data_IF_903266508088
#
_entry.id   IF_903266508088
#
_cell.length_a   1.000
_cell.length_b   1.000
_cell.length_c   1.000
_cell.angle_alpha   90.00
_cell.angle_beta   90.00
_cell.angle_gamma   90.00
#
_symmetry.space_group_name_H-M   'P 1'
#
loop_
_entity.id
_entity.type
_entity.pdbx_description
1 polymer ?
#
# COMPACT_ATOMS: atom_id res chain seq x y z
N UNK A 1 32.79 1.07 45.71
CA UNK A 1 31.38 -0.11 45.43
C UNK A 1 31.63 -0.17 43.44
N UNK A 2 32.22 -0.97 42.99
CA UNK A 2 32.53 -1.30 41.50
C UNK A 2 31.14 -1.47 40.61
N UNK A 3 31.80 -0.60 39.47
CA UNK A 3 31.31 -0.20 38.54
C UNK A 3 30.27 -1.68 37.90
N UNK A 4 30.89 -2.70 37.84
CA UNK A 4 30.35 -3.62 38.06
C UNK A 4 29.17 -4.47 38.95
N UNK A 5 28.92 -3.86 39.97
CA UNK A 5 27.77 -3.62 40.98
C UNK A 5 27.01 -2.65 40.77
N UNK A 6 27.16 -1.66 40.01
CA UNK A 6 26.52 -0.41 39.41
C UNK A 6 25.68 -0.63 38.42
N UNK A 7 26.19 -1.16 37.17
CA UNK A 7 25.80 -1.79 36.04
C UNK A 7 25.33 -3.13 36.10
N UNK A 8 25.35 -3.82 36.51
CA UNK A 8 25.20 -5.38 37.16
C UNK A 8 23.72 -5.07 37.50
N UNK A 9 23.49 -3.87 38.51
CA UNK A 9 22.20 -3.52 39.28
C UNK A 9 21.35 -3.22 37.88
N UNK A 10 22.19 -1.97 37.59
CA UNK A 10 21.32 -1.47 36.21
C UNK A 10 20.98 -2.20 35.06
N UNK A 11 21.53 -3.24 34.83
CA UNK A 11 21.44 -3.53 33.85
C UNK A 11 19.73 -4.85 34.34
N UNK A 12 20.01 -5.33 35.76
CA UNK A 12 18.85 -6.54 36.53
C UNK A 12 18.11 -5.58 36.43
N UNK A 13 18.02 -4.02 36.66
CA UNK A 13 16.71 -3.27 37.22
C UNK A 13 16.18 -3.18 35.72
N UNK A 14 16.78 -2.58 34.08
CA UNK A 14 16.24 -2.93 32.95
C UNK A 14 15.95 -4.12 32.42
N UNK A 15 16.26 -5.35 33.11
CA UNK A 15 15.41 -6.55 32.62
C UNK A 15 14.21 -6.86 33.12
N UNK A 16 13.83 -5.83 34.56
CA UNK A 16 12.93 -7.09 35.33
C UNK A 16 11.60 -5.88 35.42
N UNK A 17 12.16 -4.55 34.66
CA UNK A 17 10.98 -3.36 34.82
C UNK A 17 10.41 -3.13 33.40
N UNK A 18 9.15 -3.35 33.26
CA UNK A 18 8.78 -3.50 31.62
C UNK A 18 8.66 -1.58 31.61
N UNK A 19 10.01 -1.15 31.20
CA UNK A 19 10.42 -0.05 31.21
C UNK A 19 9.92 0.98 29.73
N UNK A 20 8.90 2.05 29.98
CA UNK A 20 8.38 2.75 28.63
C UNK A 20 9.32 2.87 27.49
N UNK A 21 10.79 3.18 27.62
CA UNK A 21 11.78 3.11 26.63
C UNK A 21 12.07 1.95 26.06
N UNK A 22 11.97 0.67 26.63
CA UNK A 22 12.48 -0.43 25.77
C UNK A 22 10.95 -0.83 25.32
N UNK A 23 9.68 -0.40 25.81
CA UNK A 23 8.29 -0.84 24.79
C UNK A 23 8.14 0.19 23.38
N UNK A 24 8.89 1.65 23.52
CA UNK A 24 9.22 1.99 22.38
C UNK A 24 10.39 1.96 21.27
N UNK A 25 11.14 0.60 22.29
CA UNK A 25 12.32 0.30 20.87
C UNK A 25 11.92 -0.74 19.67
N UNK A 26 12.34 -0.86 18.73
CA UNK A 26 12.69 -1.92 17.64
C UNK A 26 12.84 -3.16 18.22
N UNK A 27 11.70 -4.14 17.79
CA UNK A 27 11.22 -5.56 18.44
C UNK A 27 12.72 -6.40 17.75
N UNK A 28 13.39 -5.78 17.14
CA UNK A 28 14.91 -6.71 16.94
C UNK A 28 15.29 -6.47 18.31
N UNK A 29 15.92 -5.02 18.77
CA UNK A 29 16.31 -4.93 19.57
C UNK A 29 16.04 -5.00 21.09
N UNK A 30 14.65 -4.71 21.70
CA UNK A 30 13.61 -5.76 22.52
C UNK A 30 14.56 -6.66 22.70
N UNK A 31 14.28 -8.10 21.60
CA UNK A 31 14.89 -9.22 21.60
C UNK A 31 16.12 -9.36 21.95
N UNK A 32 16.92 -8.70 21.30
CA UNK A 32 18.58 -8.45 21.43
C UNK A 32 18.78 -8.73 23.07
N UNK A 33 18.13 -7.51 23.63
CA UNK A 33 18.07 -7.05 25.00
C UNK A 33 17.79 -8.30 25.93
N UNK A 34 16.23 -9.34 25.60
CA UNK A 34 16.03 -10.21 26.37
C UNK A 34 16.77 -11.12 26.11
N UNK A 35 18.09 -11.22 25.28
CA UNK A 35 18.68 -12.60 25.46
C UNK A 35 19.71 -12.22 25.90
N UNK A 36 19.77 -13.25 27.24
CA UNK A 36 20.57 -13.31 27.95
C UNK A 36 22.41 -13.54 27.51
N UNK A 37 22.65 -14.19 26.85
CA UNK A 37 23.88 -14.65 26.18
C UNK A 37 24.50 -13.21 25.63
N UNK A 38 23.43 -12.84 24.81
CA UNK A 38 23.94 -11.42 24.03
C UNK A 38 24.00 -10.54 24.73
N UNK A 39 23.33 -9.83 26.07
CA UNK A 39 24.20 -9.15 27.11
C UNK A 39 25.40 -9.35 27.58
N UNK A 40 25.46 -10.60 27.84
CA UNK A 40 26.54 -11.15 28.56
C UNK A 40 27.94 -11.16 27.83
N UNK A 41 27.58 -11.28 26.47
CA UNK A 41 28.90 -11.29 25.54
C UNK A 41 29.31 -9.67 25.24
N UNK A 42 27.83 -8.76 24.79
CA UNK A 42 28.38 -7.58 24.39
C UNK A 42 28.85 -6.96 26.49
N UNK A 43 28.46 -7.55 26.75
CA UNK A 43 29.07 -6.70 28.40
C UNK A 43 30.32 -7.26 28.58
N UNK A 44 30.77 -8.33 28.22
CA UNK A 44 32.16 -8.87 28.29
C UNK A 44 32.94 -7.70 27.22
N UNK A 45 32.83 -8.16 26.07
CA UNK A 45 33.47 -7.28 24.71
C UNK A 45 33.94 -5.84 25.60
N UNK A 46 32.19 -5.32 25.84
CA UNK A 46 32.67 -3.61 26.60
C UNK A 46 33.33 -3.45 27.79
N UNK A 47 33.25 -4.17 28.44
CA UNK A 47 34.39 -5.07 30.10
C UNK A 47 35.46 -5.40 29.74
N UNK A 48 36.36 -5.87 28.54
CA UNK A 48 36.98 -5.91 28.02
C UNK A 48 38.08 -4.98 27.63
N UNK A 49 37.44 -3.81 27.07
CA UNK A 49 37.72 -2.86 26.51
C UNK A 49 38.14 -2.05 27.48
N UNK A 50 37.50 -2.00 28.24
CA UNK A 50 37.65 -1.18 29.73
C UNK A 50 38.94 -1.55 31.08
N UNK A 51 40.10 -1.97 30.43
CA UNK A 51 41.24 -2.69 30.95
C UNK A 51 41.37 -2.35 32.61
N UNK A 52 41.46 -3.30 33.35
CA UNK A 52 41.39 -3.64 34.81
C UNK A 52 42.30 -2.39 35.60
N UNK A 53 42.68 -1.39 35.07
CA UNK A 53 43.15 -0.40 35.44
C UNK A 53 42.40 0.75 36.08
N UNK A 54 41.96 1.50 37.12
CA UNK A 54 41.75 2.00 37.92
C UNK A 54 41.90 3.73 37.73
N UNK A 55 41.65 4.07 36.26
CA UNK A 55 42.16 5.50 35.69
C UNK A 55 41.03 5.41 34.55
N UNK A 56 39.83 6.27 34.72
CA UNK A 56 38.85 6.32 33.25
C UNK A 56 39.66 7.41 33.15
N UNK A 57 39.78 7.45 31.40
CA UNK A 57 40.20 8.50 30.86
C UNK A 57 38.90 9.27 30.03
N UNK A 58 39.36 10.57 30.33
CA UNK A 58 37.97 11.00 29.70
C UNK A 58 38.39 10.86 27.95
N UNK A 59 39.71 10.75 27.57
CA UNK A 59 40.08 10.85 26.28
C UNK A 59 39.03 9.27 25.87
N UNK A 60 38.82 7.92 26.81
CA UNK A 60 38.32 7.33 26.32
C UNK A 60 37.00 6.83 26.33
N UNK A 61 36.23 7.74 27.50
CA UNK A 61 34.90 7.93 27.09
C UNK A 61 34.70 8.94 25.66
N UNK A 62 35.46 9.77 25.19
CA UNK A 62 35.70 10.92 24.06
C UNK A 62 35.44 9.74 22.90
N UNK A 63 36.66 8.64 22.69
CA UNK A 63 36.46 8.17 21.64
C UNK A 63 35.56 6.38 21.69
N UNK A 64 34.75 6.25 22.97
CA UNK A 64 33.12 5.10 22.83
C UNK A 64 32.56 6.33 22.25
N UNK A 65 32.22 7.33 22.71
CA UNK A 65 30.71 8.04 21.92
C UNK A 65 31.42 8.58 20.95
N UNK A 66 32.15 9.00 20.24
CA UNK A 66 32.80 9.33 18.90
C UNK A 66 32.31 7.99 17.86
N UNK A 67 32.77 6.75 18.50
CA UNK A 67 32.71 5.58 17.37
C UNK A 67 30.87 5.14 17.66
N UNK A 68 30.13 5.31 18.76
CA UNK A 68 29.32 5.12 18.74
C UNK A 68 27.89 6.12 17.96
N UNK A 69 28.33 7.74 17.62
CA UNK A 69 27.74 8.32 16.87
C UNK A 69 27.95 8.12 16.06
N UNK A 70 29.22 7.71 15.18
CA UNK A 70 29.80 7.39 13.71
C UNK A 70 28.88 6.14 13.29
N UNK A 71 29.15 5.11 14.01
CA UNK A 71 27.93 3.94 13.62
C UNK A 71 26.56 4.04 13.80
N UNK A 72 25.81 5.14 14.64
CA UNK A 72 24.51 5.07 14.88
C UNK A 72 24.14 5.87 13.39
N UNK A 73 24.90 6.98 13.23
CA UNK A 73 24.57 7.62 11.76
C UNK A 73 24.48 6.75 10.64
N UNK A 74 25.35 5.62 10.13
CA UNK A 74 25.56 5.10 9.30
C UNK A 74 24.39 3.87 9.52
N UNK A 75 24.13 2.93 10.32
CA UNK A 75 23.21 2.09 10.73
C UNK A 75 21.88 2.56 10.09
N UNK A 76 21.71 3.77 11.20
CA UNK A 76 20.20 4.46 10.71
C UNK A 76 19.68 4.82 9.49
N UNK A 77 20.41 5.46 8.57
CA UNK A 77 19.72 5.56 7.16
C UNK A 77 19.71 3.98 6.17
N UNK A 78 20.51 2.89 6.64
CA UNK A 78 20.57 1.43 5.84
C UNK A 78 19.31 1.12 6.26
N UNK A 79 18.86 0.87 7.81
CA UNK A 79 17.99 0.61 7.79
C UNK A 79 16.24 1.34 7.56
N UNK A 80 16.39 2.57 7.63
CA UNK A 80 15.56 3.37 6.85
C UNK A 80 15.11 2.57 5.40
N UNK A 81 16.18 2.61 4.83
CA UNK A 81 15.72 2.24 3.13
C UNK A 81 14.97 0.84 2.80
N UNK A 82 15.60 0.07 4.10
CA UNK A 82 15.28 -1.62 4.22
C UNK A 82 13.79 -1.67 4.97
N UNK A 83 13.41 -0.96 5.83
CA UNK A 83 12.32 -0.48 6.10
C UNK A 83 10.76 -0.75 5.00
N UNK A 84 11.67 1.01 4.00
CA UNK A 84 10.61 0.93 2.66
C UNK A 84 10.98 0.15 1.70
N UNK A 85 11.74 -0.61 1.53
CA UNK A 85 11.83 -1.70 0.87
C UNK A 85 10.85 -3.06 1.09
N UNK A 86 10.71 -3.03 2.43
CA UNK A 86 10.01 -3.91 3.45
C UNK A 86 8.78 -3.66 3.13
N UNK A 87 8.21 -2.38 3.16
CA UNK A 87 6.40 -2.05 2.70
C UNK A 87 6.46 -2.57 1.20
N UNK A 88 6.77 -1.92 0.42
CA UNK A 88 7.23 -2.05 -1.11
C UNK A 88 6.75 -3.19 -1.43
N UNK A 89 7.40 -4.21 -0.63
CA UNK A 89 7.31 -5.28 -1.14
C UNK A 89 6.41 -6.26 -0.47
N UNK A 90 5.85 -5.55 0.83
CA UNK A 90 4.49 -6.11 1.50
C UNK A 90 3.18 -5.77 0.68
N UNK A 91 3.31 -4.61 0.55
CA UNK A 91 1.92 -3.97 -0.52
C UNK A 91 2.05 -4.73 -2.06
N UNK A 92 2.92 -5.30 -2.59
CA UNK A 92 2.80 -6.36 -3.88
C UNK A 92 2.07 -7.17 -3.47
N UNK A 93 3.06 -7.55 -2.19
CA UNK A 93 2.05 -9.28 -1.48
C UNK A 93 0.87 -9.59 -1.40
N UNK A 94 0.80 -7.80 -0.90
CA UNK A 94 -1.24 -7.66 -0.37
C UNK A 94 -2.20 -7.51 -1.52
N UNK A 95 -1.61 -6.64 -2.98
CA UNK A 95 -1.84 -6.58 -4.05
C UNK A 95 -2.00 -8.09 -5.10
N UNK A 96 -1.28 -8.59 -4.84
CA UNK A 96 -1.71 -9.89 -5.33
C UNK A 96 -2.51 -11.00 -4.96
N UNK A 97 -2.46 -10.74 -3.31
CA UNK A 97 -3.49 -11.95 -2.34
C UNK A 97 -4.92 -11.35 -2.93
N UNK A 98 -5.11 -10.32 -2.94
CA UNK A 98 -6.32 -9.55 -3.08
C UNK A 98 -6.86 -9.73 -4.51
N UNK A 99 -5.95 -9.83 -5.66
CA UNK A 99 -5.80 -10.00 -6.94
C UNK A 99 -6.52 -11.21 -7.25
N UNK A 100 -5.49 -12.20 -6.24
CA UNK A 100 -6.17 -13.70 -6.73
C UNK A 100 -7.45 -14.09 -6.28
N UNK A 101 -8.00 -13.57 -5.26
CA UNK A 101 -9.00 -13.98 -4.51
C UNK A 101 -10.01 -12.87 -5.31
N UNK A 102 -9.81 -12.07 -6.21
CA UNK A 102 -10.83 -11.21 -7.40
C UNK A 102 -11.22 -12.39 -7.69
N UNK A 103 -10.06 -12.75 -8.88
CA UNK A 103 -9.56 -14.56 -9.78
C UNK A 103 -11.01 -15.35 -9.09
N UNK A 104 -10.84 -16.03 -7.77
CA UNK A 104 -11.73 -17.13 -7.16
C UNK A 104 -12.88 -16.60 -7.42
N UNK A 105 -12.92 -15.20 -6.53
CA UNK A 105 -14.52 -14.69 -6.39
C UNK A 105 -15.47 -14.37 -7.89
N UNK A 106 -14.69 -14.61 -8.89
CA UNK A 106 -15.38 -14.34 -10.42
C UNK A 106 -15.20 -15.63 -11.10
N UNK A 107 -14.45 -16.49 -10.60
CA UNK A 107 -14.80 -18.20 -11.21
C UNK A 107 -15.89 -18.80 -10.48
N UNK A 108 -16.05 -18.97 -9.54
CA UNK A 108 -17.16 -19.04 -8.78
C UNK A 108 -18.79 -18.22 -8.87
N UNK A 109 -18.68 -16.84 -9.09
CA UNK A 109 -19.86 -16.29 -9.49
C UNK A 109 -19.89 -15.48 -10.73
N UNK A 110 -18.89 -15.93 -11.72
CA UNK A 110 -18.94 -15.49 -13.16
C UNK A 110 -19.00 -13.70 -13.21
N UNK A 111 -18.36 -12.86 -12.36
CA UNK A 111 -18.77 -11.37 -11.67
C UNK A 111 -17.75 -11.35 -11.24
N UNK A 112 -16.85 -9.85 -10.87
CA UNK A 112 -16.36 -9.29 -10.06
C UNK A 112 -17.27 -8.91 -8.59
N UNK A 113 -16.86 -8.81 -7.77
CA UNK A 113 -17.18 -8.71 -6.90
C UNK A 113 -17.89 -6.43 -6.72
N UNK A 114 -18.80 -6.10 -6.34
CA UNK A 114 -18.78 -4.53 -6.44
C UNK A 114 -17.98 -4.17 -5.23
N UNK A 115 -17.77 -4.72 -4.42
CA UNK A 115 -16.68 -3.80 -3.06
C UNK A 115 -15.51 -4.98 -2.39
N UNK A 116 -14.73 -4.54 -1.77
CA UNK A 116 -13.48 -5.38 -1.08
C UNK A 116 -14.06 -6.21 -0.02
N UNK A 117 -15.45 -5.65 0.45
CA UNK A 117 -16.31 -6.20 1.43
C UNK A 117 -16.75 -7.73 1.51
N UNK A 118 -17.17 -7.99 -0.15
CA UNK A 118 -17.79 -8.74 -0.73
C UNK A 118 -16.26 -10.19 -0.67
N UNK A 119 -15.26 -9.50 -1.15
CA UNK A 119 -14.77 -10.83 -0.76
C UNK A 119 -14.38 -11.66 0.61
N UNK A 120 -14.40 -10.65 1.54
CA UNK A 120 -14.59 -11.07 3.12
C UNK A 120 -15.99 -12.00 3.53
N UNK A 121 -17.01 -11.53 3.19
CA UNK A 121 -18.48 -11.71 2.88
C UNK A 121 -18.51 -13.34 2.39
N UNK A 122 -17.95 -13.49 1.57
CA UNK A 122 -17.95 -15.04 0.81
C UNK A 122 -16.57 -15.77 1.25
N UNK A 123 -15.97 -15.33 2.18
CA UNK A 123 -14.67 -16.21 2.64
C UNK A 123 -13.65 -16.18 2.03
N UNK A 124 -13.36 -15.93 0.24
CA UNK A 124 -12.04 -15.45 -0.01
C UNK A 124 -10.86 -15.11 0.28
N UNK A 125 -11.46 -13.90 1.54
CA UNK A 125 -10.31 -13.62 2.32
C UNK A 125 -10.81 -13.22 3.78
N UNK A 126 -9.37 -13.21 4.86
CA UNK A 126 -10.47 -12.84 6.57
C UNK A 126 -10.63 -11.61 6.73
N UNK A 127 -10.00 -10.90 6.07
CA UNK A 127 -10.05 -9.47 5.99
C UNK A 127 -9.74 -8.44 4.62
N UNK A 128 -9.92 -7.12 4.36
CA UNK A 128 -8.96 -6.61 3.66
C UNK A 128 -8.25 -5.79 4.59
N UNK A 129 -6.87 -6.22 3.93
CA UNK A 129 -6.09 -5.67 4.76
C UNK A 129 -5.97 -3.81 4.04
N UNK A 130 -5.02 -3.40 5.25
CA UNK A 130 -4.76 -1.64 5.15
C UNK A 130 -3.26 -1.84 4.17
N UNK A 131 -2.80 -1.25 3.59
CA UNK A 131 -1.30 -0.63 3.32
C UNK A 131 -0.62 -0.98 4.14
N UNK A 132 0.84 -1.09 3.93
CA UNK A 132 1.84 -0.55 4.75
C UNK A 132 1.86 1.13 5.20
N UNK A 133 1.23 2.34 4.94
CA UNK A 133 1.17 3.28 4.74
C UNK A 133 -0.20 3.71 5.83
N UNK A 134 -1.07 2.68 6.13
CA UNK A 134 -2.36 2.58 6.78
C UNK A 134 -3.51 3.25 5.87
N UNK A 135 -3.05 3.52 4.27
CA UNK A 135 -4.02 4.11 3.28
C UNK A 135 -4.90 2.25 2.93
N UNK A 136 -6.46 2.62 2.79
CA UNK A 136 -7.39 1.66 2.31
C UNK A 136 -6.91 1.61 0.47
N UNK A 137 -6.84 0.26 -0.04
CA UNK A 137 -6.15 -0.50 -1.05
C UNK A 137 -7.56 0.09 -1.91
N UNK A 138 -7.29 0.17 -3.17
CA UNK A 138 -7.98 1.12 -4.19
C UNK A 138 -8.30 0.36 -4.74
N UNK A 139 -10.28 -0.49 -4.85
CA UNK A 139 -9.97 -1.19 -5.96
C UNK A 139 -11.00 -0.74 -7.42
N UNK A 140 -10.75 -1.13 -7.90
CA UNK A 140 -11.18 -0.76 -9.61
C UNK A 140 -12.33 -2.27 -10.18
N UNK A 141 -13.37 -2.37 -10.00
CA UNK A 141 -14.06 -3.33 -10.60
C UNK A 141 -13.99 -3.40 -12.29
N UNK A 142 -14.01 -4.33 -12.93
CA UNK A 142 -13.93 -4.82 -14.89
C UNK A 142 -15.13 -3.83 -14.85
N UNK A 143 -14.85 -2.83 -16.28
CA UNK A 143 -15.73 -2.54 -16.86
C UNK A 143 -15.30 -3.15 -18.44
N UNK A 144 -16.45 -3.90 -18.67
CA UNK A 144 -16.50 -4.60 -20.13
C UNK A 144 -17.81 -3.50 -20.77
N UNK A 145 -17.56 -2.97 -21.36
CA UNK A 145 -18.30 -2.27 -22.51
C UNK A 145 -18.84 -2.26 -23.42
N UNK A 146 -18.63 -4.01 -23.67
CA UNK A 146 -19.44 -4.48 -24.31
C UNK A 146 -20.83 -5.21 -23.76
N UNK A 147 -20.46 -5.22 -22.39
CA UNK A 147 -21.80 -5.94 -22.01
C UNK A 147 -22.62 -4.93 -21.44
N UNK A 148 -21.75 -3.74 -20.47
CA UNK A 148 -22.37 -2.06 -20.45
C UNK A 148 -23.21 -2.02 -21.92
N UNK A 149 -22.93 -2.06 -22.73
CA UNK A 149 -23.65 -1.81 -23.98
C UNK A 149 -25.12 -2.54 -24.28
N UNK A 150 -24.92 -3.79 -23.80
CA UNK A 150 -26.11 -4.52 -23.87
C UNK A 150 -27.13 -4.30 -22.96
N UNK A 151 -26.38 -4.15 -21.59
CA UNK A 151 -27.38 -3.84 -20.43
C UNK A 151 -28.30 -2.17 -20.60
N UNK A 152 -27.51 -1.51 -21.10
CA UNK A 152 -28.05 -0.10 -21.51
C UNK A 152 -29.45 -0.32 -22.43
N UNK A 153 -29.47 -1.63 -23.29
CA UNK A 153 -30.44 -1.88 -24.60
C UNK A 153 -31.32 -2.67 -23.58
N UNK A 154 -30.98 -3.58 -22.76
CA UNK A 154 -31.98 -4.68 -22.36
C UNK A 154 -32.51 -3.71 -20.53
N UNK A 155 -33.31 -2.82 -20.44
CA UNK A 155 -33.82 -2.26 -19.72
C UNK A 155 -34.81 -3.56 -18.83
N UNK A 156 -34.69 -4.41 -19.07
CA UNK A 156 -35.65 -5.43 -18.19
C UNK A 156 -34.92 -5.91 -16.74
N UNK A 157 -33.40 -5.95 -17.15
CA UNK A 157 -32.55 -6.55 -15.94
C UNK A 157 -32.24 -5.28 -15.28
N UNK A 158 -33.32 -4.71 -14.16
CA UNK A 158 -32.90 -3.61 -12.82
C UNK A 158 -31.46 -3.84 -12.78
N UNK A 159 -31.31 -5.38 -12.03
CA UNK A 159 -30.47 -6.01 -11.27
C UNK A 159 -28.84 -5.46 -11.81
N UNK A 160 -28.54 -5.69 -13.25
CA UNK A 160 -27.46 -5.99 -14.03
C UNK A 160 -27.06 -4.57 -14.44
N UNK A 161 -28.00 -3.74 -14.22
CA UNK A 161 -27.84 -2.22 -14.51
C UNK A 161 -27.80 -1.67 -13.59
N UNK A 162 -27.94 -1.52 -12.67
CA UNK A 162 -27.26 -1.41 -10.75
C UNK A 162 -25.97 -1.43 -10.80
N UNK A 163 -25.94 -3.05 -10.80
CA UNK A 163 -24.44 -3.43 -11.08
C UNK A 163 -23.32 -3.10 -11.38
N UNK A 164 -23.66 -2.34 -12.64
CA UNK A 164 -22.78 -1.75 -13.71
C UNK A 164 -22.60 0.09 -13.56
N UNK A 165 -23.93 0.43 -13.24
CA UNK A 165 -24.06 1.88 -12.95
C UNK A 165 -22.92 2.14 -11.43
N UNK A 166 -22.92 1.15 -10.11
CA UNK A 166 -21.93 0.98 -9.42
C UNK A 166 -21.14 0.93 -9.28
N UNK A 167 -20.45 -0.12 -10.69
CA UNK A 167 -19.18 0.08 -10.87
C UNK A 167 -18.81 1.10 -11.59
N UNK A 168 -18.99 1.94 -12.94
CA UNK A 168 -18.68 2.96 -13.15
C UNK A 168 -18.47 3.94 -12.22
N UNK A 169 -19.43 3.97 -11.24
CA UNK A 169 -19.50 5.07 -9.99
C UNK A 169 -18.00 5.14 -9.39
N UNK A 170 -17.83 3.62 -9.02
CA UNK A 170 -16.57 3.15 -8.21
C UNK A 170 -15.25 3.72 -8.88
N UNK A 171 -15.07 3.61 -10.29
CA UNK A 171 -14.27 4.01 -11.25
C UNK A 171 -14.34 5.52 -10.80
N UNK A 172 -14.93 6.01 -11.34
CA UNK A 172 -14.97 7.34 -11.13
C UNK A 172 -14.58 8.12 -9.55
N UNK A 173 -15.15 7.32 -8.56
CA UNK A 173 -14.42 7.75 -7.19
C UNK A 173 -13.09 7.79 -7.18
N UNK A 174 -12.49 6.79 -8.11
CA UNK A 174 -11.01 6.28 -7.83
C UNK A 174 -10.25 6.76 -8.46
N UNK A 175 -10.75 7.14 -9.85
CA UNK A 175 -10.20 8.34 -10.66
C UNK A 175 -9.76 9.31 -10.20
N UNK A 176 -10.95 10.02 -9.31
CA UNK A 176 -10.96 11.43 -8.51
C UNK A 176 -10.24 11.50 -7.81
N UNK A 177 -10.01 10.49 -6.73
CA UNK A 177 -8.44 10.48 -5.93
C UNK A 177 -7.17 10.14 -6.50
N UNK A 178 -6.69 10.16 -7.60
CA UNK A 178 -5.33 10.31 -8.70
C UNK A 178 -4.67 11.22 -8.20
N UNK A 179 -3.30 10.91 -8.32
CA UNK A 179 -2.42 11.82 -8.44
C UNK A 179 -2.51 12.33 -9.67
N UNK A 180 -2.06 13.67 -9.96
CA UNK A 180 -1.86 14.14 -11.39
C UNK A 180 -1.01 13.92 -12.35
N UNK A 181 0.09 13.22 -12.12
CA UNK A 181 1.44 12.31 -13.13
C UNK A 181 0.48 11.38 -13.78
N UNK A 182 -0.47 11.00 -13.51
CA UNK A 182 -1.28 9.33 -14.49
C UNK A 182 -2.63 9.64 -15.03
N UNK A 183 -2.01 9.18 -16.18
CA UNK A 183 -3.20 9.68 -16.96
C UNK A 183 -4.90 8.91 -16.35
N UNK A 184 -6.06 8.95 -16.26
CA UNK A 184 -7.36 8.80 -15.73
C UNK A 184 -7.85 7.35 -16.94
N UNK A 185 -7.63 7.86 -18.53
CA UNK A 185 -7.44 7.66 -18.90
C UNK A 185 -6.95 5.54 -19.32
N UNK A 186 -5.78 5.71 -18.88
CA UNK A 186 -4.92 4.44 -19.09
C UNK A 186 -5.54 3.46 -17.55
N UNK A 187 -5.91 3.73 -16.70
CA UNK A 187 -6.84 3.32 -15.59
C UNK A 187 -7.96 2.56 -15.93
N UNK A 188 -8.78 3.41 -16.91
CA UNK A 188 -10.52 2.90 -17.44
C UNK A 188 -9.95 2.27 -18.27
N UNK A 189 -8.72 1.94 -19.37
CA UNK A 189 -8.50 1.45 -20.43
C UNK A 189 -7.60 0.09 -19.29
N UNK A 190 -6.82 -0.09 -18.46
CA UNK A 190 -6.85 -1.69 -17.33
C UNK A 190 -7.99 -1.68 -17.21
N UNK A 191 -8.93 -1.52 -16.68
CA UNK A 191 -10.49 -2.19 -15.80
C UNK A 191 -11.16 -2.45 -17.65
N UNK A 192 -10.40 -2.74 -18.78
CA UNK A 192 -11.65 -3.40 -19.48
C UNK A 192 -11.35 -4.71 -19.32
N UNK A 193 -10.00 -5.33 -19.18
CA UNK A 193 -10.53 -6.80 -19.42
C UNK A 193 -10.18 -7.48 -18.23
N UNK A 194 -9.92 -6.99 -16.66
CA UNK A 194 -9.98 -7.43 -15.54
C UNK A 194 -10.29 -6.17 -14.33
N UNK A 195 -11.19 -6.86 -13.09
CA UNK A 195 -10.71 -5.86 -11.85
C UNK A 195 -9.01 -5.91 -11.28
N UNK A 196 -8.88 -5.03 -10.36
CA UNK A 196 -7.59 -4.72 -10.29
C UNK A 196 -8.00 -4.06 -9.03
N UNK A 197 -6.29 -4.19 -8.22
CA UNK A 197 -6.28 -2.88 -7.02
C UNK A 197 -5.00 -2.87 -7.02
N UNK A 198 -4.79 -1.79 -6.48
CA UNK A 198 -3.84 -0.59 -6.25
C UNK A 198 -3.30 0.18 -5.01
N UNK A 199 -2.08 0.29 -4.09
CA UNK A 199 -2.15 1.05 -3.11
C UNK A 199 -1.84 2.17 -3.47
N UNK A 200 -2.07 3.47 -2.65
CA UNK A 200 -1.80 4.63 -3.21
C UNK A 200 -0.59 4.91 -2.69
N UNK A 201 0.26 4.33 -2.23
CA UNK A 201 1.33 4.52 -1.60
C UNK A 201 1.54 6.01 -0.82
N UNK A 202 2.75 6.78 -0.61
CA UNK A 202 3.24 7.46 -0.38
C UNK A 202 3.23 8.70 -1.45
N UNK A 203 4.59 8.13 -2.04
CA UNK A 203 4.68 9.40 -3.62
C UNK A 203 3.78 8.81 -4.43
N UNK A 204 3.99 7.72 -5.07
CA UNK A 204 3.61 7.02 -5.82
C UNK A 204 2.43 5.99 -6.14
N UNK A 205 1.36 5.68 -6.77
CA UNK A 205 0.51 4.27 -6.91
C UNK A 205 1.62 3.22 -7.04
N UNK A 206 1.16 2.43 -6.33
CA UNK A 206 1.69 0.60 -6.47
C UNK A 206 0.56 0.15 -7.38
N UNK A 207 1.22 -0.43 -8.54
CA UNK A 207 -0.18 -1.15 -9.41
C UNK A 207 0.59 -3.02 -9.28
N UNK A 208 -0.49 -3.94 -9.59
CA UNK A 208 0.12 -4.87 -9.90
C UNK A 208 0.75 -5.08 -10.97
N UNK A 209 1.28 -6.15 -11.30
CA UNK A 209 2.01 -6.80 -12.66
C UNK A 209 0.65 -6.55 -13.61
N UNK A 210 1.30 -5.48 -14.73
CA UNK A 210 0.55 -5.97 -16.30
C UNK A 210 -0.49 -4.58 -15.99
N UNK A 211 -0.91 -4.23 -15.17
CA UNK A 211 -2.14 -3.04 -15.01
C UNK A 211 -1.56 -1.57 -15.61
N UNK A 212 -0.44 -1.46 -15.81
CA UNK A 212 0.10 -0.37 -16.31
C UNK A 212 0.72 -0.36 -17.92
N UNK A 213 0.40 -2.23 -18.18
CA UNK A 213 1.13 -1.94 -19.83
C UNK A 213 -0.07 -1.93 -20.64
N UNK A 214 -1.14 -1.18 -21.00
CA UNK A 214 -2.04 -1.05 -21.59
C UNK A 214 -1.29 -0.48 -22.90
N UNK A 215 -1.70 -0.69 -24.47
CA UNK A 215 -1.92 -0.28 -25.95
C UNK A 215 -2.49 0.85 -25.67
N UNK A 216 -2.08 2.02 -26.58
CA UNK A 216 -2.33 3.42 -26.71
C UNK A 216 -3.63 3.41 -27.72
N UNK A 217 -3.63 2.13 -28.78
CA UNK A 217 -5.16 1.27 -29.20
C UNK A 217 -6.10 0.79 -28.01
N UNK A 218 -5.83 0.30 -27.02
CA UNK A 218 -6.70 -0.09 -26.24
C UNK A 218 -7.53 1.26 -25.65
N UNK A 219 -6.34 2.43 -25.17
CA UNK A 219 -7.57 3.48 -24.91
C UNK A 219 -7.96 4.48 -25.70
N UNK A 220 -7.38 4.62 -26.89
CA UNK A 220 -8.81 5.02 -27.84
C UNK A 220 -9.84 4.51 -27.66
N UNK A 221 -9.84 2.96 -27.83
CA UNK A 221 -11.11 2.52 -28.05
C UNK A 221 -11.92 2.57 -26.92
N UNK A 222 -11.17 2.15 -25.69
CA UNK A 222 -12.14 2.39 -24.52
C UNK A 222 -12.61 3.91 -24.27
N UNK A 223 -11.89 4.94 -24.60
CA UNK A 223 -12.76 6.19 -24.85
C UNK A 223 -13.70 6.15 -26.17
N UNK A 224 -13.68 6.04 -27.12
CA UNK A 224 -14.55 5.73 -27.74
C UNK A 224 -15.66 5.06 -27.52
N UNK A 225 -15.53 3.91 -26.63
CA UNK A 225 -16.90 3.26 -26.61
C UNK A 225 -17.59 3.86 -25.01
N UNK A 226 -16.40 4.50 -24.35
CA UNK A 226 -17.57 5.33 -23.14
C UNK A 226 -18.07 6.49 -23.86
N UNK A 227 -18.26 7.21 -24.79
CA UNK A 227 -18.40 7.85 -25.57
C UNK A 227 -20.05 7.69 -26.27
N UNK A 228 -20.04 6.63 -26.99
CA UNK A 228 -21.14 5.47 -27.22
C UNK A 228 -21.81 5.20 -26.35
N UNK A 229 -21.18 4.75 -25.11
CA UNK A 229 -22.48 3.87 -24.13
C UNK A 229 -23.00 5.35 -23.75
N UNK A 230 -22.56 6.64 -23.60
CA UNK A 230 -23.00 7.69 -22.87
C UNK A 230 -24.62 8.30 -23.77
N UNK A 231 -24.09 7.73 -25.31
CA UNK A 231 -25.17 8.36 -26.18
C UNK A 231 -26.47 7.42 -26.50
N UNK A 232 -26.19 6.09 -25.87
CA UNK A 232 -27.09 5.03 -26.17
C UNK A 232 -27.53 5.08 -24.33
N UNK A 233 -27.06 5.70 -23.37
CA UNK A 233 -27.44 5.62 -21.99
C UNK A 233 -28.51 6.91 -22.17
N UNK A 234 -29.12 7.38 -22.95
CA UNK A 234 -29.86 8.77 -22.94
C UNK A 234 -31.45 8.32 -22.44
N UNK A 235 -31.74 6.69 -22.36
CA UNK A 235 -32.80 6.39 -22.04
C UNK A 235 -32.88 5.95 -20.43
N UNK A 236 -32.15 6.18 -20.00
CA UNK A 236 -31.38 5.26 -18.82
C UNK A 236 -30.60 6.47 -17.64
N UNK A 237 -31.01 7.50 -17.23
CA UNK A 237 -30.63 8.56 -16.61
C UNK A 237 -29.23 8.40 -15.64
N UNK A 238 -29.98 7.29 -14.77
CA UNK A 238 -28.94 6.97 -13.24
C UNK A 238 -27.24 6.34 -14.20
N UNK A 239 -27.45 5.86 -15.15
CA UNK A 239 -26.35 5.10 -16.02
C UNK A 239 -25.68 6.40 -16.69
N UNK A 240 -26.55 7.13 -17.14
CA UNK A 240 -26.23 8.20 -18.26
C UNK A 240 -25.64 9.61 -17.21
N UNK A 241 -25.74 9.69 -16.12
CA UNK A 241 -25.33 10.54 -15.44
C UNK A 241 -24.13 9.90 -14.75
N UNK A 242 -23.99 8.98 -14.24
CA UNK A 242 -22.54 8.16 -13.97
C UNK A 242 -21.58 7.95 -14.91
N UNK A 243 -21.85 7.73 -16.17
CA UNK A 243 -20.73 7.84 -17.29
C UNK A 243 -20.63 9.23 -17.61
N UNK A 244 -21.52 9.99 -17.61
CA UNK A 244 -21.01 11.50 -17.36
C UNK A 244 -19.98 11.93 -16.67
N UNK A 245 -20.37 11.75 -15.35
CA UNK A 245 -19.72 12.05 -14.37
C UNK A 245 -17.85 11.33 -13.97
N UNK A 246 -18.02 10.24 -14.99
CA UNK A 246 -16.40 9.71 -15.15
C UNK A 246 -16.00 9.94 -16.47
N UNK A 247 -16.33 10.54 -16.77
CA UNK A 247 -15.76 11.14 -18.30
C UNK A 247 -15.40 12.98 -17.59
N UNK A 248 -16.37 13.52 -17.27
CA UNK A 248 -15.86 14.58 -16.82
C UNK A 248 -14.49 14.68 -15.72
N UNK A 249 -14.57 13.48 -15.02
CA UNK A 249 -13.23 13.35 -14.30
C UNK A 249 -12.38 13.18 -14.85
N UNK A 250 -12.39 11.87 -15.73
CA UNK A 250 -11.24 11.85 -16.92
C UNK A 250 -10.46 13.06 -17.63
N UNK A 251 -11.43 13.90 -18.25
CA UNK A 251 -11.30 15.17 -19.07
C UNK A 251 -10.59 16.42 -17.77
N UNK A 252 -10.71 16.36 -17.05
CA UNK A 252 -10.41 17.80 -15.74
C UNK A 252 -9.47 17.35 -15.54
N UNK A 253 -8.63 15.75 -15.43
CA UNK A 253 -7.30 15.23 -14.84
C UNK A 253 -6.78 15.29 -15.83
N UNK A 254 -7.13 15.22 -17.15
CA UNK A 254 -5.95 14.91 -18.61
C UNK A 254 -5.67 16.37 -18.87
N UNK A 255 -6.53 17.29 -18.35
CA UNK A 255 -6.25 18.85 -18.65
C UNK A 255 -4.92 19.31 -17.51
N UNK A 256 -5.07 18.55 -16.21
CA UNK A 256 -3.94 18.70 -14.95
C UNK A 256 -3.02 18.75 -15.01
N UNK A 257 -2.75 17.23 -16.36
CA UNK A 257 -1.25 16.67 -16.34
C UNK A 257 -0.54 17.19 -17.63
N UNK A 258 -1.37 17.66 -18.40
CA UNK A 258 -1.17 18.05 -19.68
C UNK A 258 -0.22 20.15 -19.07
N UNK A 259 -0.34 20.81 -17.76
CA UNK A 259 0.22 21.55 -17.34
C UNK A 259 1.65 21.48 -16.77
N UNK A 260 2.11 20.39 -16.42
CA UNK A 260 2.79 20.25 -15.51
C UNK A 260 4.51 19.97 -16.15
N UNK A 261 4.42 19.73 -17.62
CA UNK A 261 5.75 19.70 -18.71
C UNK A 261 5.92 21.42 -18.99
N UNK A 262 6.22 22.14 -18.56
CA UNK A 262 7.06 22.98 -18.55
C UNK A 262 7.62 23.92 -17.78
#
# INVERSE_FOLDING_TARGET
>A
MSLMRRVSVLMRHLSTVDHPLIASMVPAVRRGLQNPALVKQTSRILLSLFGKRRRFSLIELLIAVSIIVTFSSLVGAVYLKKLEESKLSKAKIDINTIANSLIMYYTRTSRYPRQLENLVEQGDIRSVPTDPWDNPYQYVPQLDWNVIMRVIQDRSNERELKYYTDCIDQVARVVSGLPDKLDPMLLVAAAYSSAYVFSRGVTEPIFGPDVLNVPRDRIKAVAHMMRLCVERAAGVPQMQEALQRLIQVCSQRAGAGAAGDV
#
